data_IF_543007361943
#
_entry.id   IF_543007361943
#
_cell.length_a   1.000
_cell.length_b   1.000
_cell.length_c   1.000
_cell.angle_alpha   90.00
_cell.angle_beta   90.00
_cell.angle_gamma   90.00
#
_symmetry.space_group_name_H-M   'P 1'
#
loop_
_entity.id
_entity.type
_entity.pdbx_description
1 polymer ?
#
# COMPACT_ATOMS: atom_id res chain seq x y z
N UNK A 1 -12.29 -13.45 -12.16
CA UNK A 1 -11.83 -13.33 -11.08
C UNK A 1 -10.07 -13.84 -10.97
N UNK A 2 -9.26 -12.99 -10.21
CA UNK A 2 -7.93 -13.60 -10.20
C UNK A 2 -7.96 -14.60 -9.24
N UNK A 3 -6.25 -15.50 -9.24
CA UNK A 3 -6.75 -15.98 -7.98
C UNK A 3 -5.17 -15.66 -6.92
N UNK A 4 -5.69 -15.52 -6.17
CA UNK A 4 -4.86 -14.85 -4.95
C UNK A 4 -4.02 -15.50 -4.26
N UNK A 5 -3.97 -17.12 -4.44
CA UNK A 5 -3.14 -18.00 -3.73
C UNK A 5 -1.63 -17.44 -3.83
N UNK A 6 -0.92 -16.99 -4.55
CA UNK A 6 0.44 -16.73 -5.19
C UNK A 6 0.59 -15.82 -4.41
N UNK A 7 0.03 -15.14 -4.31
CA UNK A 7 0.11 -13.40 -3.41
C UNK A 7 0.53 -13.67 -1.52
N UNK A 8 -0.51 -14.84 -0.84
CA UNK A 8 0.15 -15.14 0.10
C UNK A 8 1.43 -16.51 0.04
N UNK A 9 1.86 -17.00 -0.88
CA UNK A 9 3.41 -17.57 -0.76
C UNK A 9 4.23 -16.48 -0.73
N UNK A 10 4.00 -15.33 -0.84
CA UNK A 10 5.44 -13.94 -1.09
C UNK A 10 5.12 -13.21 0.23
N UNK A 11 4.49 -13.72 1.37
CA UNK A 11 4.64 -13.01 2.41
C UNK A 11 5.40 -13.85 3.21
N UNK A 12 6.34 -13.05 3.92
CA UNK A 12 7.51 -13.00 4.55
C UNK A 12 7.15 -12.54 5.98
N UNK A 13 8.02 -13.39 6.37
CA UNK A 13 8.14 -13.60 8.21
C UNK A 13 8.68 -12.40 8.58
N UNK A 14 7.80 -11.43 9.52
CA UNK A 14 8.34 -10.42 10.85
C UNK A 14 8.66 -8.92 9.34
N UNK A 15 8.02 -9.27 8.62
CA UNK A 15 8.12 -7.52 7.47
C UNK A 15 6.53 -7.51 6.94
N UNK A 16 6.03 -6.53 6.63
CA UNK A 16 5.07 -5.75 5.56
C UNK A 16 5.21 -6.09 4.53
N UNK A 17 4.52 -6.94 4.08
CA UNK A 17 3.81 -6.86 2.41
C UNK A 17 3.31 -6.30 2.27
N UNK A 18 4.12 -5.44 1.26
CA UNK A 18 3.17 -4.53 0.70
C UNK A 18 3.33 -3.55 -0.95
N UNK A 19 2.48 -2.99 -1.38
CA UNK A 19 2.86 -2.46 -2.82
C UNK A 19 3.18 -1.48 -2.79
N UNK A 20 4.49 -0.61 -3.29
CA UNK A 20 4.54 0.15 -3.78
C UNK A 20 3.53 1.12 -4.69
N UNK A 21 3.14 2.41 -3.90
CA UNK A 21 2.09 3.37 -4.17
C UNK A 21 2.75 4.32 -5.44
N UNK A 22 2.98 3.88 -6.57
CA UNK A 22 3.46 4.12 -7.90
C UNK A 22 3.04 5.95 -8.11
N UNK A 23 1.73 6.43 -8.21
CA UNK A 23 1.46 7.35 -8.73
C UNK A 23 1.74 8.59 -7.55
N UNK A 24 1.71 8.23 -6.46
CA UNK A 24 2.49 9.58 -5.30
C UNK A 24 3.58 9.23 -4.83
N UNK A 25 4.79 8.05 -4.92
CA UNK A 25 5.81 8.16 -5.17
C UNK A 25 6.67 9.42 -6.35
N UNK A 26 5.62 8.79 -7.74
CA UNK A 26 6.27 9.86 -8.64
C UNK A 26 5.68 11.66 -8.53
N UNK A 27 4.71 11.76 -7.79
CA UNK A 27 4.35 12.57 -7.41
C UNK A 27 5.01 13.63 -6.37
N UNK A 28 5.35 12.77 -5.39
CA UNK A 28 6.50 13.65 -4.46
C UNK A 28 7.69 12.75 -4.31
N UNK A 29 8.59 13.05 -5.18
CA UNK A 29 10.06 12.43 -5.05
C UNK A 29 10.52 12.63 -4.03
N UNK A 30 10.76 13.65 -3.44
CA UNK A 30 11.65 13.92 -2.10
C UNK A 30 11.42 12.97 -0.96
N UNK A 31 9.84 12.60 -0.71
CA UNK A 31 9.91 11.92 0.48
C UNK A 31 10.34 10.23 -0.11
N UNK A 32 10.52 9.74 -0.97
CA UNK A 32 11.75 8.84 -1.53
C UNK A 32 9.99 7.49 -1.75
N UNK A 33 10.13 6.13 -1.70
CA UNK A 33 9.48 5.15 -2.12
C UNK A 33 8.40 5.76 -1.12
N UNK A 34 6.78 5.61 -1.46
CA UNK A 34 5.70 5.43 -0.82
C UNK A 34 4.94 4.44 -0.67
N UNK A 35 4.80 3.22 0.42
CA UNK A 35 3.66 1.91 0.35
C UNK A 35 2.49 2.10 0.83
N UNK A 36 1.81 1.69 -0.15
CA UNK A 36 0.05 2.21 -0.55
C UNK A 36 -0.42 1.06 1.10
N UNK A 37 -0.98 1.18 2.03
CA UNK A 37 -1.77 0.92 3.16
C UNK A 37 -2.88 0.04 2.60
N UNK A 38 -3.65 0.03 1.70
CA UNK A 38 -4.75 -0.36 1.10
C UNK A 38 -4.50 -2.42 1.27
N UNK A 39 -3.14 -2.74 0.79
CA UNK A 39 -3.62 -4.42 0.73
C UNK A 39 -1.92 -4.60 2.05
N UNK A 40 -2.22 -5.04 2.98
CA UNK A 40 -0.72 -5.80 3.90
C UNK A 40 -1.10 -6.81 4.44
N UNK A 41 0.58 -7.29 3.92
CA UNK A 41 0.08 -8.70 4.54
C UNK A 41 1.31 -9.29 5.12
N UNK A 42 1.27 -9.85 6.32
CA UNK A 42 2.25 -10.20 7.34
C UNK A 42 2.00 -11.61 7.94
N UNK A 43 3.15 -12.29 8.36
CA UNK A 43 3.13 -13.10 9.10
C UNK A 43 4.40 -12.85 10.39
N UNK A 44 3.87 -13.57 11.57
CA UNK A 44 4.80 -13.30 13.23
C UNK A 44 4.00 -11.85 13.65
N UNK A 45 4.92 -11.40 14.36
CA UNK A 45 5.04 -10.17 14.66
C UNK A 45 6.61 -9.15 14.05
N UNK A 46 5.61 -8.33 12.89
CA UNK A 46 6.56 -7.56 12.76
C UNK A 46 6.93 -6.64 13.22
N UNK A 47 8.17 -5.77 13.97
CA UNK A 47 8.65 -4.95 14.82
C UNK A 47 8.13 -3.52 14.24
N UNK A 48 8.14 -3.55 12.57
CA UNK A 48 7.49 -2.56 12.33
C UNK A 48 5.47 -2.41 12.66
N UNK A 49 5.02 -3.10 12.29
CA UNK A 49 3.29 -3.11 12.79
C UNK A 49 3.31 -2.94 13.68
N UNK A 50 4.05 -3.19 15.21
CA UNK A 50 3.78 -3.00 16.30
C UNK A 50 3.98 -1.63 16.89
N UNK A 51 5.29 -1.12 16.23
CA UNK A 51 5.24 0.63 16.37
C UNK A 51 4.55 1.23 15.57
N UNK A 52 3.94 1.33 14.62
CA UNK A 52 3.06 1.26 13.38
C UNK A 52 2.19 1.59 14.62
N UNK A 53 1.49 0.78 14.87
CA UNK A 53 0.24 0.83 16.02
C UNK A 53 0.38 1.69 17.07
N UNK A 54 1.75 1.85 17.66
CA UNK A 54 2.20 2.39 18.80
C UNK A 54 1.77 4.11 18.38
N UNK A 55 2.56 4.06 16.96
CA UNK A 55 2.49 5.73 16.48
C UNK A 55 1.19 6.67 16.38
N UNK A 56 0.11 5.45 15.58
CA UNK A 56 -1.14 6.02 15.36
C UNK A 56 -2.15 6.11 16.76
N UNK A 57 -1.88 5.37 17.53
CA UNK A 57 -2.26 4.89 18.51
C UNK A 57 -2.46 6.49 19.97
N UNK A 58 -1.31 6.19 19.89
CA UNK A 58 -0.55 7.54 21.07
C UNK A 58 -0.42 9.09 19.93
N UNK A 59 -0.96 9.09 18.62
CA UNK A 59 -0.49 10.13 18.14
C UNK A 59 0.87 10.79 18.41
N UNK A 60 1.98 9.98 17.84
CA UNK A 60 3.31 10.73 17.96
C UNK A 60 3.63 11.03 16.90
N UNK A 61 3.22 11.00 15.76
CA UNK A 61 2.91 12.21 14.38
C UNK A 61 2.26 13.31 14.08
N UNK A 62 2.16 14.66 13.43
CA UNK A 62 1.38 15.12 12.84
C UNK A 62 1.14 14.72 11.58
N UNK A 63 1.35 13.26 10.93
CA UNK A 63 0.71 12.87 10.05
C UNK A 63 -0.95 12.42 10.64
N UNK A 64 -1.42 12.35 9.29
CA UNK A 64 -3.08 12.33 9.72
C UNK A 64 -3.42 11.15 9.11
N UNK A 65 -2.65 9.74 7.84
CA UNK A 65 -3.73 9.21 7.91
C UNK A 65 -2.40 7.88 7.95
N UNK A 66 -3.24 6.65 8.08
CA UNK A 66 -2.56 5.73 8.54
C UNK A 66 -0.90 5.00 7.50
N UNK A 67 -1.41 5.13 6.06
CA UNK A 67 -0.59 5.55 5.21
C UNK A 67 0.59 6.33 5.39
N UNK A 68 0.48 7.58 5.80
CA UNK A 68 1.27 8.69 5.96
C UNK A 68 1.97 8.01 7.16
N UNK A 69 1.49 8.07 8.47
CA UNK A 69 2.07 7.15 9.93
C UNK A 69 3.23 6.56 9.08
N UNK A 70 3.03 5.38 8.49
CA UNK A 70 4.00 4.70 8.25
C UNK A 70 5.12 5.07 7.63
N UNK A 71 4.51 5.41 5.97
CA UNK A 71 5.52 6.37 5.58
C UNK A 71 6.40 6.96 6.22
N UNK A 72 6.18 7.83 6.97
CA UNK A 72 7.21 8.88 7.83
C UNK A 72 7.71 7.65 8.58
N UNK A 73 7.31 6.66 9.03
CA UNK A 73 8.39 5.98 9.95
C UNK A 73 9.63 5.15 8.88
N UNK A 74 9.11 5.13 7.53
CA UNK A 74 10.33 4.41 7.12
C UNK A 74 11.22 5.64 6.33
N UNK A 75 10.64 7.00 6.49
CA UNK A 75 11.52 8.23 6.16
C UNK A 75 12.06 7.97 5.05
N UNK A 76 11.55 7.37 4.32
CA UNK A 76 12.47 7.31 2.43
C UNK A 76 13.84 6.62 2.82
N UNK A 77 14.12 5.99 3.96
CA UNK A 77 15.62 5.33 3.63
C UNK A 77 15.58 3.68 3.07
N UNK A 78 16.25 3.88 2.02
CA UNK A 78 15.91 2.35 2.08
C UNK A 78 16.68 1.21 2.88
N UNK A 79 17.34 1.49 3.98
CA UNK A 79 17.93 0.35 4.68
C UNK A 79 16.52 -0.20 5.92
N UNK A 80 15.70 1.17 6.06
CA UNK A 80 14.47 0.80 6.86
C UNK A 80 13.92 -0.20 5.98
N UNK A 81 13.28 0.23 4.56
CA UNK A 81 12.44 -0.20 4.01
C UNK A 81 12.84 -1.73 3.68
N UNK A 82 14.26 -1.97 3.20
CA UNK A 82 14.58 -3.47 3.35
C UNK A 82 14.73 -4.03 4.58
N UNK A 83 14.59 -3.51 5.45
CA UNK A 83 14.35 -4.55 6.66
C UNK A 83 12.77 -4.77 7.07
N UNK A 84 12.20 -3.81 6.89
CA UNK A 84 10.95 -4.01 7.23
C UNK A 84 9.85 -4.15 6.48
N UNK A 85 10.13 -3.68 4.95
CA UNK A 85 9.04 -4.48 3.95
C UNK A 85 9.41 -5.47 3.20
N UNK A 86 8.49 -6.26 2.45
CA UNK A 86 8.42 -7.21 1.79
C UNK A 86 8.02 -6.30 0.52
N UNK A 87 8.21 -5.97 -0.63
CA UNK A 87 7.36 -5.14 -1.95
C UNK A 87 7.20 -6.09 -2.63
N UNK A 88 5.03 -6.18 -2.68
CA UNK A 88 4.72 -7.52 -3.54
C UNK A 88 4.53 -6.33 -4.96
N UNK A 89 4.32 -7.21 -5.73
CA UNK A 89 3.79 -7.15 -7.31
C UNK A 89 2.57 -6.07 -7.23
N UNK A 90 2.81 -5.35 -8.01
CA UNK A 90 1.77 -4.49 -8.34
C UNK A 90 0.18 -4.53 -8.49
N UNK A 91 0.24 -6.05 -9.19
CA UNK A 91 -0.82 -6.33 -9.46
C UNK A 91 -1.60 -6.54 -8.16
N UNK A 92 -1.26 -7.15 -7.03
CA UNK A 92 -2.09 -7.23 -5.58
C UNK A 92 -2.32 -5.52 -5.49
N UNK A 93 -2.38 -4.50 -5.79
CA UNK A 93 -2.27 -3.16 -5.42
C UNK A 93 -2.96 -2.29 -6.57
N UNK A 94 -3.28 -2.15 -7.17
CA UNK A 94 -3.49 -1.45 -8.28
C UNK A 94 -4.87 -0.12 -8.27
N UNK A 95 -3.99 1.35 -8.31
CA UNK A 95 -4.78 2.20 -7.95
C UNK A 95 -5.55 2.81 -8.95
N UNK A 96 -6.47 3.40 -8.64
CA UNK A 96 -7.31 3.84 -9.41
C UNK A 96 -6.35 5.27 -10.05
N UNK A 97 -5.26 5.83 -9.22
CA UNK A 97 -4.49 6.37 -10.16
C UNK A 97 -3.56 6.20 -10.78
N UNK A 98 -3.13 4.84 -10.71
CA UNK A 98 -2.26 4.13 -11.78
C UNK A 98 -3.11 3.61 -12.97
N UNK A 99 -4.38 3.97 -13.33
CA UNK A 99 -5.09 3.89 -14.58
C UNK A 99 -5.06 5.07 -14.90
N UNK A 100 -5.39 6.31 -14.25
CA UNK A 100 -4.69 7.59 -14.84
C UNK A 100 -3.58 8.10 -15.42
N UNK A 101 -2.93 7.57 -14.62
CA UNK A 101 -0.75 7.87 -14.89
C UNK A 101 -0.56 6.66 -16.28
N UNK A 102 -1.46 5.94 -16.24
CA UNK A 102 -0.60 4.82 -17.71
C UNK A 102 -0.20 3.79 -16.50
N UNK A 103 0.44 3.66 -15.33
CA UNK A 103 1.02 2.66 -14.76
C UNK A 103 0.84 1.52 -14.12
N UNK A 104 -0.70 1.26 -14.55
CA UNK A 104 -1.40 -0.26 -14.22
C UNK A 104 -1.03 -1.44 -15.33
N UNK A 105 -0.96 -2.42 -14.24
CA UNK A 105 -0.42 -3.66 -14.93
C UNK A 105 -1.51 -4.05 -16.16
N UNK A 106 -1.17 -4.91 -16.63
CA UNK A 106 -2.35 -5.29 -17.93
C UNK A 106 -3.04 -6.44 -16.93
N UNK A 107 -3.10 -7.24 -16.26
CA UNK A 107 -3.87 -8.21 -15.19
C UNK A 107 -3.79 -7.53 -14.08
N UNK A 108 -4.36 -6.44 -13.52
CA UNK A 108 -5.06 -6.47 -12.05
C UNK A 108 -5.22 -7.91 -11.45
N UNK A 109 -4.73 -8.21 -10.33
CA UNK A 109 -5.67 -9.21 -9.32
C UNK A 109 -6.45 -8.27 -8.24
N UNK A 110 -5.82 -7.28 -7.64
CA UNK A 110 -6.16 -6.49 -6.85
C UNK A 110 -6.55 -5.25 -7.19
N UNK A 111 -7.81 -4.45 -7.81
CA UNK A 111 -7.69 -2.64 -7.97
C UNK A 111 -8.35 -2.02 -6.79
N UNK A 112 -7.90 -1.29 -6.32
CA UNK A 112 -8.22 -0.58 -5.06
C UNK A 112 -8.93 0.98 -5.30
N UNK A 113 -9.77 0.84 -5.64
CA UNK A 113 -10.76 1.92 -5.55
C UNK A 113 -10.12 3.48 -4.59
N UNK A 114 -9.60 4.05 -4.76
CA UNK A 114 -9.29 4.94 -3.87
C UNK A 114 -9.78 6.10 -3.66
N UNK A 115 -10.02 6.62 -2.31
CA UNK A 115 -11.01 8.26 -2.43
C UNK A 115 -12.49 7.73 -2.44
N UNK A 116 -12.65 9.57 -2.52
CA UNK A 116 -14.55 9.63 -3.16
C UNK A 116 -15.09 9.20 -4.58
N UNK A 117 -14.05 9.44 -4.99
CA UNK A 117 -13.91 9.51 -6.54
C UNK A 117 -14.03 7.64 -6.72
N UNK A 118 -12.96 7.49 -6.14
CA UNK A 118 -13.08 5.73 -6.51
C UNK A 118 -14.28 5.10 -5.53
N UNK A 119 -14.78 5.58 -4.34
CA UNK A 119 -16.45 5.33 -4.21
C UNK A 119 -17.29 5.33 -4.95
N UNK A 120 -17.34 6.61 -5.68
CA UNK A 120 -18.51 6.37 -6.58
C UNK A 120 -18.58 6.09 -8.02
N UNK A 121 -17.40 5.47 -8.24
CA UNK A 121 -16.89 5.09 -9.16
C UNK A 121 -17.42 2.86 -8.51
N UNK A 122 -17.31 2.89 -8.04
CA UNK A 122 -17.49 1.59 -7.20
C UNK A 122 -19.32 1.25 -7.51
N UNK A 123 -19.73 2.84 -6.75
CA UNK A 123 -21.61 2.66 -6.33
C UNK A 123 -21.61 2.71 -8.31
N UNK A 124 -21.21 3.03 -8.70
CA UNK A 124 -21.84 3.21 -10.31
C UNK A 124 -21.96 1.63 -11.28
N UNK A 125 -20.56 0.74 -11.10
CA UNK A 125 -20.03 -0.13 -11.23
C UNK A 125 -21.88 -1.15 -10.61
N UNK A 126 -21.84 -1.03 -9.44
CA UNK A 126 -22.95 -1.87 -8.83
C UNK A 126 -24.57 -1.71 -9.07
N UNK A 127 -24.75 -0.24 -9.34
CA UNK A 127 -25.70 0.21 -9.91
C UNK A 127 -26.43 -0.13 -11.47
N UNK A 128 -25.56 -0.31 -12.01
CA UNK A 128 -25.29 -0.25 -13.32
C UNK A 128 -24.43 -1.13 -14.42
N UNK A 129 -23.87 -2.02 -13.29
CA UNK A 129 -23.32 -3.07 -13.88
C UNK A 129 -23.94 -4.81 -13.27
#
# INVERSE_FOLDING_TARGET
RADLSPMFDKIQKNKLSMVLDRPWSKRRPERGNWYNSGVVGYTGKPPVLTEWHRYITQGLTNEVGDQEVLNWMLGGDPLREMVHINELSHIYNTLRLDLIDNTAPKNPHIMHWTGGKGKLKIKDMMDNG
#
